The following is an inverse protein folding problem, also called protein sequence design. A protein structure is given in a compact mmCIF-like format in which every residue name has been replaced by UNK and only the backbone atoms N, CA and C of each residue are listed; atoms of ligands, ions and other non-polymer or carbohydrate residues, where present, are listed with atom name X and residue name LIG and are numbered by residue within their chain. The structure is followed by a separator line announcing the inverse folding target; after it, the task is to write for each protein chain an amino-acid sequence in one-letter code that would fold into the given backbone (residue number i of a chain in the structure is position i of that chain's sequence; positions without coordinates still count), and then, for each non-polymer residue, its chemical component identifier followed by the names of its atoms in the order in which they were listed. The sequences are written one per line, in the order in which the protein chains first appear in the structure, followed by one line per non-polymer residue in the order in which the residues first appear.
data_IF_012701893889
#
_entry.id   IF_012701893889
#
_cell.length_a   1.000
_cell.length_b   1.000
_cell.length_c   1.000
_cell.angle_alpha   90.00
_cell.angle_beta   90.00
_cell.angle_gamma   90.00
#
_symmetry.space_group_name_H-M   'P 1'
#
loop_
_entity.id
_entity.type
_entity.pdbx_description
1 polymer ?
#
# COMPACT_ATOMS: atom_id res chain seq x y z
N UNK A 1 14.27 -4.27 -7.62
CA UNK A 1 13.58 -3.64 -6.11
C UNK A 1 14.84 -2.46 -5.58
N UNK A 2 14.29 -1.59 -5.04
CA UNK A 2 14.85 -0.48 -4.80
C UNK A 2 16.08 -1.27 -3.75
N UNK A 3 16.11 -2.23 -2.91
CA UNK A 3 16.85 -2.61 -1.81
C UNK A 3 17.84 -3.78 -2.36
N UNK A 4 17.81 -3.86 -3.65
CA UNK A 4 18.78 -4.25 -4.40
C UNK A 4 19.59 -3.51 -5.36
N UNK A 5 19.27 -2.35 -5.66
CA UNK A 5 20.13 -1.08 -6.64
C UNK A 5 21.33 -0.93 -6.53
N UNK A 6 21.49 -1.07 -5.18
CA UNK A 6 23.21 -0.97 -4.66
C UNK A 6 24.04 -2.57 -5.24
N UNK A 7 23.47 -3.18 -5.57
CA UNK A 7 24.79 -4.39 -6.34
C UNK A 7 24.67 -3.99 -7.62
N UNK A 8 23.71 -3.14 -8.18
CA UNK A 8 23.95 -2.93 -9.73
C UNK A 8 24.83 -1.38 -9.30
N UNK A 9 24.24 -1.06 -8.62
CA UNK A 9 25.14 0.53 -8.63
C UNK A 9 26.93 0.44 -7.89
N UNK A 10 27.05 -0.36 -7.27
CA UNK A 10 28.39 -1.11 -6.94
C UNK A 10 29.26 -1.83 -8.34
N UNK A 11 28.53 -1.92 -9.53
CA UNK A 11 28.90 -3.40 -10.83
C UNK A 11 29.18 -1.93 -11.80
N UNK A 12 30.11 -0.97 -12.25
CA UNK A 12 30.46 -0.14 -13.18
C UNK A 12 29.78 -1.16 -14.89
N UNK A 13 28.66 -1.18 -14.92
CA UNK A 13 27.65 -1.15 -15.79
C UNK A 13 27.71 -0.14 -16.53
N UNK A 14 27.56 -0.30 -17.92
CA UNK A 14 26.94 0.66 -18.58
C UNK A 14 25.25 0.23 -18.95
N UNK A 15 23.97 1.30 -18.64
CA UNK A 15 22.90 0.85 -18.99
C UNK A 15 22.18 1.80 -19.82
N UNK A 16 21.59 1.29 -20.73
CA UNK A 16 21.22 1.92 -21.85
C UNK A 16 20.10 2.66 -21.63
N UNK A 17 18.71 1.35 -20.58
CA UNK A 17 17.75 2.32 -20.37
C UNK A 17 17.11 1.72 -18.74
N UNK A 18 17.24 3.09 -17.94
CA UNK A 18 17.12 2.81 -17.05
C UNK A 18 15.42 3.28 -16.66
N UNK A 19 13.76 2.22 -16.19
CA UNK A 19 12.97 3.06 -16.12
C UNK A 19 12.87 2.48 -14.24
N UNK A 20 12.45 3.48 -13.49
CA UNK A 20 11.77 3.72 -12.65
C UNK A 20 10.87 3.95 -12.24
N UNK A 21 9.93 2.90 -11.90
CA UNK A 21 8.34 2.78 -10.94
C UNK A 21 8.27 3.60 -9.62
N UNK A 22 7.06 3.84 -9.53
CA UNK A 22 6.78 4.60 -7.53
C UNK A 22 8.09 5.30 -7.47
N UNK A 23 8.56 6.45 -8.39
CA UNK A 23 9.95 7.09 -8.42
C UNK A 23 10.40 7.61 -6.97
N UNK A 24 8.95 7.93 -6.47
CA UNK A 24 9.57 9.00 -5.14
C UNK A 24 10.14 8.21 -4.31
N UNK A 25 9.80 6.69 -3.88
CA UNK A 25 10.38 5.99 -3.49
C UNK A 25 12.16 6.25 -3.35
N UNK A 26 12.92 6.63 -4.27
CA UNK A 26 14.32 6.65 -4.67
C UNK A 26 14.94 7.93 -3.95
N UNK A 27 13.69 9.10 -3.61
CA UNK A 27 13.93 10.03 -2.35
C UNK A 27 14.49 9.77 -0.72
N UNK A 28 14.34 8.65 -0.22
CA UNK A 28 14.40 8.11 0.38
C UNK A 28 16.17 7.50 1.19
N UNK A 29 16.52 7.95 2.15
CA UNK A 29 18.10 8.53 2.43
C UNK A 29 18.72 7.00 2.04
N UNK A 30 18.24 5.94 2.26
CA UNK A 30 18.72 4.59 1.96
C UNK A 30 18.74 4.04 0.19
N UNK A 31 17.78 4.64 -0.39
CA UNK A 31 17.77 4.50 -2.26
C UNK A 31 18.60 5.30 -2.66
N UNK A 32 18.18 6.69 -2.23
CA UNK A 32 18.90 7.77 -2.93
C UNK A 32 20.61 8.00 -3.78
N UNK A 33 21.35 7.38 -3.05
CA UNK A 33 22.96 7.04 -3.36
C UNK A 33 23.24 6.38 -4.53
N UNK A 34 22.22 4.99 -4.40
CA UNK A 34 22.21 3.81 -5.73
C UNK A 34 21.87 4.29 -6.69
N UNK A 35 20.60 4.87 -6.91
CA UNK A 35 19.95 5.31 -7.65
C UNK A 35 20.91 6.36 -7.90
N UNK A 36 21.36 7.59 -7.67
CA UNK A 36 22.05 8.61 -7.79
C UNK A 36 23.45 7.76 -9.34
N UNK A 37 23.95 7.01 -8.48
CA UNK A 37 25.07 6.06 -9.30
C UNK A 37 24.36 5.00 -10.36
N UNK A 38 23.52 4.76 -10.31
CA UNK A 38 22.80 3.84 -11.67
C UNK A 38 22.34 5.34 -12.75
N UNK A 39 21.73 6.12 -12.40
CA UNK A 39 21.34 7.20 -13.31
C UNK A 39 22.63 7.77 -14.03
N UNK A 40 23.94 8.17 -13.42
CA UNK A 40 25.18 8.21 -14.05
C UNK A 40 25.59 7.12 -15.09
N UNK A 41 25.24 6.13 -14.89
CA UNK A 41 25.71 4.93 -15.42
C UNK A 41 24.98 4.80 -16.24
N UNK A 42 23.84 5.05 -16.74
CA UNK A 42 22.34 5.57 -17.70
C UNK A 42 22.27 6.28 -18.76
N UNK A 43 22.69 5.66 -20.15
CA UNK A 43 21.55 6.47 -21.43
C UNK A 43 20.44 7.16 -21.32
N UNK A 44 19.57 6.75 -20.49
CA UNK A 44 18.14 7.12 -20.45
C UNK A 44 17.64 6.50 -19.40
N UNK A 45 16.85 7.60 -18.80
CA UNK A 45 16.36 7.15 -17.66
C UNK A 45 15.10 7.81 -17.87
N UNK A 46 14.24 7.33 -17.32
CA UNK A 46 12.28 7.59 -16.93
C UNK A 46 12.13 6.97 -15.29
N UNK A 47 11.52 8.02 -15.00
CA UNK A 47 10.95 7.98 -13.45
C UNK A 47 9.26 8.07 -13.54
N UNK A 48 8.86 6.97 -13.11
CA UNK A 48 7.45 7.53 -12.57
C UNK A 48 6.60 7.17 -11.47
N UNK A 49 5.76 8.43 -11.66
CA UNK A 49 4.96 8.17 -9.98
C UNK A 49 3.74 9.20 -9.83
N UNK A 50 2.82 8.86 -9.13
CA UNK A 50 1.53 9.37 -9.08
C UNK A 50 2.22 10.33 -7.49
N UNK A 51 2.92 10.67 -7.02
CA UNK A 51 2.96 11.45 -5.95
C UNK A 51 4.50 12.02 -5.83
N UNK A 52 5.27 12.92 -6.69
CA UNK A 52 6.15 13.62 -6.58
C UNK A 52 6.61 13.89 -4.95
N UNK A 53 7.69 13.66 -5.07
CA UNK A 53 8.34 14.11 -3.67
C UNK A 53 9.34 15.10 -3.94
N UNK A 54 8.92 16.38 -3.74
CA UNK A 54 9.79 17.49 -3.64
C UNK A 54 11.28 17.78 -2.19
N UNK A 55 11.67 18.20 -2.16
CA UNK A 55 12.91 18.58 -1.34
C UNK A 55 13.63 20.14 -0.95
N UNK A 56 12.87 21.10 -0.07
CA UNK A 56 13.46 22.40 0.32
C UNK A 56 15.07 22.14 -0.51
N UNK A 57 15.81 21.65 0.19
CA UNK A 57 17.33 21.06 -0.24
C UNK A 57 17.87 20.61 -1.52
N UNK A 58 16.73 20.40 -2.26
CA UNK A 58 17.07 20.18 -3.79
C UNK A 58 17.72 18.51 -4.01
N UNK A 59 18.54 18.33 -3.01
CA UNK A 59 19.66 17.09 -3.14
C UNK A 59 19.35 15.90 -3.07
N UNK A 60 17.97 15.20 -2.52
CA UNK A 60 17.36 14.15 -2.88
C UNK A 60 16.02 14.51 -3.03
N UNK A 61 15.70 15.51 -3.39
CA UNK A 61 13.86 15.18 -3.89
C UNK A 61 13.89 15.35 -5.58
N UNK A 62 12.73 15.25 -6.05
CA UNK A 62 12.47 14.87 -7.24
C UNK A 62 12.41 16.14 -7.74
N UNK A 63 12.76 17.09 -7.24
CA UNK A 63 12.96 18.45 -8.14
C UNK A 63 15.24 18.80 -8.24
N UNK A 64 15.54 17.67 -8.46
CA UNK A 64 16.89 17.86 -8.63
C UNK A 64 16.81 17.15 -9.64
N UNK A 65 16.99 18.06 -10.82
CA UNK A 65 17.15 17.95 -12.38
C UNK A 65 18.07 17.42 -12.77
N UNK A 66 19.31 16.83 -11.88
CA UNK A 66 20.86 16.14 -12.21
C UNK A 66 20.51 14.71 -12.35
N UNK A 67 19.63 14.22 -11.10
CA UNK A 67 19.29 13.03 -10.76
C UNK A 67 17.69 12.61 -11.66
N UNK A 68 16.51 13.13 -11.91
CA UNK A 68 15.43 13.24 -12.06
C UNK A 68 14.66 13.98 -13.88
N UNK A 69 15.99 14.85 -14.16
CA UNK A 69 15.44 15.43 -15.35
C UNK A 69 14.65 16.84 -14.61
N UNK A 70 14.16 16.74 -16.06
CA UNK A 70 12.36 17.98 -16.05
C UNK A 70 11.63 16.96 -16.27
N UNK A 71 10.45 16.97 -15.76
CA UNK A 71 8.83 16.63 -15.95
C UNK A 71 8.31 16.79 -17.34
N UNK A 72 8.13 15.75 -17.83
CA UNK A 72 8.07 15.29 -19.56
C UNK A 72 6.72 15.32 -19.37
N UNK A 73 6.02 14.60 -18.52
CA UNK A 73 4.51 14.80 -19.20
C UNK A 73 3.86 14.25 -17.59
N UNK A 74 2.46 15.51 -17.31
CA UNK A 74 1.64 14.85 -15.78
C UNK A 74 0.08 14.87 -16.73
N UNK A 75 -0.02 13.72 -15.87
CA UNK A 75 -1.68 13.34 -16.15
C UNK A 75 -2.76 13.72 -15.21
N UNK A 76 -3.56 14.38 -15.22
CA UNK A 76 -3.87 14.50 -13.95
C UNK A 76 -5.02 13.86 -13.38
N UNK A 77 -5.61 13.85 -12.23
CA UNK A 77 -6.97 12.85 -11.60
C UNK A 77 -8.03 13.81 -12.81
N UNK A 78 -8.11 14.74 -12.80
CA UNK A 78 -9.21 14.81 -13.63
C UNK A 78 -9.34 14.56 -14.89
N UNK A 79 -8.58 14.53 -15.74
CA UNK A 79 -8.37 13.68 -17.44
C UNK A 79 -8.46 12.65 -17.04
N UNK A 80 -7.94 11.41 -15.99
CA UNK A 80 -7.99 9.86 -15.65
C UNK A 80 -9.37 10.31 -15.23
N UNK A 81 -10.31 10.79 -14.62
CA UNK A 81 -11.70 10.72 -14.73
C UNK A 81 -12.49 11.17 -15.36
N UNK A 82 -12.58 12.27 -16.47
CA UNK A 82 -12.73 12.02 -17.77
C UNK A 82 -12.81 11.36 -18.85
N UNK A 83 -11.71 10.43 -18.89
CA UNK A 83 -11.87 9.33 -19.66
C UNK A 83 -12.08 7.99 -19.13
N UNK A 84 -12.55 7.87 -18.32
CA UNK A 84 -12.93 6.69 -17.71
C UNK A 84 -12.02 5.81 -16.88
N UNK A 85 -10.78 6.22 -17.22
CA UNK A 85 -9.61 5.17 -16.84
C UNK A 85 -9.53 5.46 -15.21
N UNK A 86 -10.21 6.30 -13.96
CA UNK A 86 -10.70 5.90 -12.79
C UNK A 86 -11.88 6.41 -12.65
N UNK A 87 -12.41 5.92 -11.30
CA UNK A 87 -13.60 6.04 -11.07
C UNK A 87 -13.69 6.69 -10.02
N UNK A 88 -14.06 8.32 -9.50
CA UNK A 88 -14.40 9.02 -8.43
C UNK A 88 -14.57 8.25 -7.21
N UNK A 89 -13.87 8.28 -6.38
CA UNK A 89 -14.05 8.11 -5.38
C UNK A 89 -14.62 8.70 -4.19
N UNK A 90 -15.00 8.22 -3.32
CA UNK A 90 -16.36 8.48 -2.48
C UNK A 90 -15.14 8.56 -1.35
N UNK A 91 -15.13 9.44 -0.30
CA UNK A 91 -14.06 10.08 1.30
C UNK A 91 -15.31 10.31 1.70
N UNK A 92 -15.15 9.65 2.73
CA UNK A 92 -16.39 9.42 4.17
C UNK A 92 -14.70 9.89 5.30
N UNK A 93 -15.23 10.85 5.99
CA UNK A 93 -14.27 11.36 7.34
C UNK A 93 -14.69 11.34 8.47
N UNK A 94 -14.46 10.06 9.36
CA UNK A 94 -15.41 9.95 10.33
C UNK A 94 -14.11 10.74 11.38
N UNK A 95 -14.67 11.20 12.93
CA UNK A 95 -14.09 12.02 13.67
C UNK A 95 -14.41 11.06 14.81
N UNK A 96 -13.29 11.09 16.04
CA UNK A 96 -13.72 10.04 16.91
C UNK A 96 -12.93 10.42 18.17
N UNK A 97 -13.41 10.26 19.41
CA UNK A 97 -12.76 10.49 20.63
C UNK A 97 -11.68 9.61 21.09
N UNK A 98 -10.40 11.02 21.56
CA UNK A 98 -9.09 10.19 22.09
C UNK A 98 -9.56 9.01 23.26
N UNK A 99 -9.18 8.04 22.71
CA UNK A 99 -9.00 6.52 23.37
C UNK A 99 -7.99 6.45 24.08
N UNK A 100 -7.94 5.99 25.46
CA UNK A 100 -6.36 5.29 26.06
C UNK A 100 -5.04 4.43 26.69
N UNK A 101 -6.40 3.24 26.58
CA UNK A 101 -5.67 2.35 26.56
C UNK A 101 -5.79 1.64 25.25
N UNK A 102 -4.75 0.39 24.76
CA UNK A 102 -4.59 -0.41 23.84
C UNK A 102 -5.68 -1.58 23.56
N UNK A 103 -6.50 -1.39 24.62
CA UNK A 103 -8.11 -2.80 24.62
C UNK A 103 -9.18 -1.27 24.24
N UNK A 104 -9.04 -0.64 24.40
CA UNK A 104 -10.14 0.36 24.45
C UNK A 104 -9.93 0.87 22.72
N UNK A 105 -8.56 1.39 22.50
CA UNK A 105 -8.61 1.59 21.00
C UNK A 105 -8.70 0.30 19.97
N UNK A 106 -8.26 -1.31 20.27
CA UNK A 106 -8.81 -1.89 19.85
C UNK A 106 -10.27 -1.90 19.79
N UNK A 107 -11.05 -2.06 20.49
CA UNK A 107 -12.54 -2.00 21.00
C UNK A 107 -13.07 -0.99 19.93
N UNK A 108 -12.35 0.39 19.89
CA UNK A 108 -12.81 1.29 19.24
C UNK A 108 -13.06 1.17 17.97
N UNK A 109 -12.04 0.89 17.06
CA UNK A 109 -10.98 0.51 15.99
C UNK A 109 -12.22 -0.74 15.14
N UNK A 110 -12.44 -2.13 16.32
CA UNK A 110 -13.00 -2.71 15.67
C UNK A 110 -14.69 -2.29 15.43
N UNK A 111 -15.20 -1.71 16.50
CA UNK A 111 -16.60 -0.88 16.10
C UNK A 111 -16.79 -0.35 15.24
N UNK A 112 -15.68 0.61 14.81
CA UNK A 112 -15.68 1.33 13.76
C UNK A 112 -15.97 0.95 12.43
N UNK A 113 -15.07 -0.15 11.87
CA UNK A 113 -14.68 -1.13 10.87
C UNK A 113 -16.21 -1.67 10.69
N UNK A 114 -16.84 -2.34 12.35
CA UNK A 114 -17.79 -3.00 12.03
C UNK A 114 -19.06 -2.04 11.22
N UNK A 115 -19.19 -0.65 11.79
CA UNK A 115 -20.36 0.28 11.86
C UNK A 115 -20.14 0.49 10.02
N UNK A 116 -19.28 1.05 9.54
CA UNK A 116 -18.67 1.32 7.75
C UNK A 116 -19.45 0.06 7.87
N UNK A 117 -18.82 -1.15 7.57
CA UNK A 117 -19.06 -2.16 6.90
C UNK A 117 -20.89 -2.40 6.60
N UNK A 118 -21.07 -2.38 7.96
CA UNK A 118 -22.88 -2.23 8.03
C UNK A 118 -23.90 -1.43 7.20
N UNK A 119 -22.94 -0.22 7.54
CA UNK A 119 -23.73 1.42 7.07
C UNK A 119 -23.37 1.11 5.52
N UNK A 120 -22.06 0.82 4.93
CA UNK A 120 -22.06 1.10 3.32
C UNK A 120 -22.91 -0.69 2.78
N UNK A 121 -22.70 -1.49 3.55
CA UNK A 121 -23.11 -2.73 2.30
C UNK A 121 -21.92 -3.19 1.85
N UNK A 122 -20.43 -3.00 2.43
CA UNK A 122 -19.44 -2.89 1.57
C UNK A 122 -19.17 -4.50 1.56
N UNK A 123 -19.03 -4.90 0.35
CA UNK A 123 -18.49 -6.57 0.52
C UNK A 123 -17.46 -6.82 0.26
N UNK A 124 -16.35 -6.11 -0.16
CA UNK A 124 -14.78 -6.00 -0.67
C UNK A 124 -13.99 -5.12 0.24
N UNK A 125 -13.67 -5.18 1.07
CA UNK A 125 -13.17 -3.80 2.50
C UNK A 125 -11.75 -4.39 2.20
N UNK A 126 -11.05 -3.63 2.08
CA UNK A 126 -9.45 -3.26 2.63
C UNK A 126 -9.06 -2.11 4.07
N UNK A 127 -8.67 -2.99 5.17
CA UNK A 127 -8.40 -1.67 6.07
C UNK A 127 -6.85 -2.06 6.51
N UNK A 128 -6.38 -0.48 6.14
CA UNK A 128 -5.12 0.12 6.34
C UNK A 128 -5.11 -0.01 7.74
N UNK A 129 -4.61 -0.66 8.98
CA UNK A 129 -4.14 -0.55 10.02
C UNK A 129 -2.69 1.08 10.30
N UNK A 130 -2.80 1.48 10.91
CA UNK A 130 -1.25 2.26 11.17
C UNK A 130 0.00 1.16 12.25
N UNK A 131 -0.22 0.35 12.16
CA UNK A 131 0.15 -0.75 12.72
C UNK A 131 0.01 -1.87 12.84
N UNK A 132 1.32 -3.34 12.60
CA UNK A 132 0.92 -4.23 12.47
C UNK A 132 0.52 -4.64 14.20
N UNK A 133 0.49 -3.71 15.24
CA UNK A 133 0.03 -4.10 16.32
C UNK A 133 -1.56 -3.71 16.69
N UNK A 134 -1.75 -2.93 15.97
CA UNK A 134 -3.62 -2.43 16.05
C UNK A 134 -3.87 -4.01 15.71
N UNK A 135 -3.85 -4.22 14.91
CA UNK A 135 -4.28 -5.71 14.09
C UNK A 135 -4.18 -6.36 15.19
N UNK A 136 -2.90 -6.87 15.74
CA UNK A 136 -2.79 -7.97 16.85
C UNK A 136 -3.72 -7.60 17.85
N UNK A 137 -3.75 -6.36 18.40
CA UNK A 137 -4.80 -6.31 19.60
C UNK A 137 -6.04 -6.23 19.20
N UNK A 138 -6.65 -6.13 17.70
CA UNK A 138 -7.99 -6.04 17.44
C UNK A 138 -8.26 -7.93 17.46
N UNK A 139 -7.38 -8.42 16.70
CA UNK A 139 -6.97 -10.05 17.02
C UNK A 139 -7.09 -10.26 18.80
N UNK A 140 -6.71 -9.81 19.43
CA UNK A 140 -6.47 -10.58 20.81
C UNK A 140 -7.66 -9.87 21.87
N UNK A 141 -8.32 -9.37 21.61
CA UNK A 141 -8.98 -8.35 22.31
C UNK A 141 -10.66 -8.12 22.09
N UNK A 142 -10.90 -8.41 20.81
CA UNK A 142 -11.67 -8.12 20.40
C UNK A 142 -12.55 -9.47 19.51
N UNK A 143 -14.18 -9.07 19.39
CA UNK A 143 -14.29 -10.55 18.69
C UNK A 143 -14.63 -10.44 17.37
N UNK A 144 -14.36 -9.01 16.59
CA UNK A 144 -14.50 -8.56 15.39
C UNK A 144 -14.52 -9.86 14.04
N UNK A 145 -13.10 -10.23 14.31
CA UNK A 145 -13.19 -11.80 13.44
C UNK A 145 -14.09 -12.60 13.27
N UNK A 146 -14.70 -12.91 14.90
CA UNK A 146 -15.74 -13.58 14.89
C UNK A 146 -17.01 -13.43 14.42
N UNK A 147 -17.03 -11.98 14.63
CA UNK A 147 -18.37 -11.37 14.06
C UNK A 147 -18.27 -11.02 12.55
N UNK A 148 -17.18 -10.67 11.73
CA UNK A 148 -17.31 -10.55 10.46
C UNK A 148 -17.45 -12.17 9.77
N UNK A 149 -17.15 -13.15 10.47
CA UNK A 149 -17.33 -14.49 9.85
C UNK A 149 -18.62 -14.65 10.15
N UNK A 150 -19.26 -14.55 11.01
CA UNK A 150 -20.74 -14.77 11.46
C UNK A 150 -22.07 -13.97 10.19
N UNK A 151 -21.24 -12.94 9.46
CA UNK A 151 -21.76 -12.14 8.40
C UNK A 151 -21.26 -12.81 7.13
N UNK A 152 -20.99 -13.75 6.84
CA UNK A 152 -20.25 -14.40 5.82
C UNK A 152 -19.02 -14.02 5.14
N UNK A 153 -18.27 -12.66 6.10
CA UNK A 153 -17.08 -12.26 5.26
C UNK A 153 -15.88 -13.56 5.82
N UNK A 154 -14.94 -13.82 4.06
CA UNK A 154 -13.88 -14.20 4.43
C UNK A 154 -12.90 -13.07 5.23
N UNK A 155 -12.43 -13.74 6.25
CA UNK A 155 -11.25 -12.76 6.70
C UNK A 155 -9.75 -12.86 6.69
N UNK A 156 -9.23 -11.94 6.63
CA UNK A 156 -8.03 -12.10 5.81
C UNK A 156 -6.93 -11.12 6.59
N UNK A 157 -5.81 -11.31 6.84
CA UNK A 157 -4.82 -10.50 7.65
C UNK A 157 -3.37 -10.84 7.08
N UNK A 158 -2.66 -9.91 6.73
CA UNK A 158 -1.19 -9.83 6.57
C UNK A 158 -0.50 -9.04 6.59
N UNK A 159 0.75 -9.53 7.88
CA UNK A 159 1.83 -8.90 8.31
C UNK A 159 2.90 -9.39 8.02
N UNK A 160 4.40 -8.28 8.11
CA UNK A 160 5.48 -8.87 7.92
C UNK A 160 5.77 -9.90 8.95
N UNK A 161 5.09 -9.57 10.48
CA UNK A 161 5.47 -10.47 11.79
C UNK A 161 4.88 -11.64 11.95
N UNK A 162 3.68 -12.13 11.66
CA UNK A 162 2.87 -12.61 11.79
C UNK A 162 2.56 -13.86 10.46
N UNK A 163 3.15 -12.85 8.91
CA UNK A 163 2.77 -13.12 8.04
C UNK A 163 1.06 -13.48 7.36
N UNK A 164 0.99 -14.17 6.76
CA UNK A 164 -0.54 -14.16 6.02
C UNK A 164 -1.88 -15.75 6.68
N UNK A 165 -2.81 -14.87 7.21
CA UNK A 165 -3.79 -15.48 7.75
C UNK A 165 -4.93 -15.87 6.72
N UNK A 166 -5.82 -16.98 6.68
CA UNK A 166 -7.12 -16.50 6.33
C UNK A 166 -8.01 -17.17 7.18
N UNK A 167 -9.41 -16.85 7.28
CA UNK A 167 -10.48 -17.16 8.30
C UNK A 167 -9.54 -18.29 9.84
N UNK A 168 -8.77 -17.24 10.25
CA UNK A 168 -8.15 -17.83 11.69
C UNK A 168 -6.45 -18.97 11.07
N UNK A 169 -6.72 -19.17 9.62
CA UNK A 169 -5.81 -20.38 9.21
C UNK A 169 -4.41 -19.60 8.77
N UNK A 170 -3.11 -19.81 9.06
CA UNK A 170 -1.99 -19.69 9.11
C UNK A 170 -1.67 -20.15 7.20
N UNK A 171 -1.14 -19.23 6.18
CA UNK A 171 -1.13 -19.90 5.07
C UNK A 171 0.07 -19.51 4.69
N UNK A 172 0.78 -19.67 3.11
CA UNK A 172 1.87 -19.17 2.36
C UNK A 172 1.07 -17.76 1.97
N UNK A 173 2.37 -16.53 1.76
CA UNK A 173 2.30 -15.43 0.71
C UNK A 173 1.32 -15.56 -0.19
N UNK A 174 2.02 -16.94 -0.87
CA UNK A 174 1.20 -17.12 -2.29
C UNK A 174 -0.02 -17.29 -2.29
N UNK A 175 -0.55 -18.08 -1.65
CA UNK A 175 -1.84 -19.14 -1.41
C UNK A 175 -2.88 -17.91 -0.96
N UNK A 176 -2.26 -17.00 0.04
CA UNK A 176 -3.21 -15.45 0.30
C UNK A 176 -3.42 -14.86 -0.93
N UNK A 177 -2.29 -14.30 -1.74
CA UNK A 177 -2.90 -13.92 -2.68
C UNK A 177 -3.79 -14.50 -3.61
N UNK A 178 -3.60 -15.98 -4.07
CA UNK A 178 -4.51 -16.72 -4.59
C UNK A 178 -6.05 -16.52 -4.54
N UNK A 179 -6.00 -16.74 -3.10
CA UNK A 179 -7.31 -16.94 -2.48
C UNK A 179 -7.92 -15.39 -2.10
N UNK A 180 -7.40 -14.29 -2.14
CA UNK A 180 -8.03 -13.12 -2.48
C UNK A 180 -8.71 -12.93 -4.28
N UNK A 181 -7.91 -13.42 -4.84
CA UNK A 181 -8.31 -13.12 -6.07
C UNK A 181 -9.39 -13.96 -6.59
N UNK A 182 -9.40 -15.60 -6.02
CA UNK A 182 -10.07 -16.17 -6.06
C UNK A 182 -12.08 -15.78 -5.49
N UNK A 183 -11.80 -14.84 -3.87
CA UNK A 183 -13.08 -14.36 -3.74
C UNK A 183 -13.35 -13.36 -4.77
N UNK A 184 -12.47 -12.26 -4.93
CA UNK A 184 -12.70 -11.29 -5.84
C UNK A 184 -13.77 -11.94 -7.22
N UNK A 185 -13.01 -12.87 -7.55
CA UNK A 185 -13.84 -13.57 -8.97
C UNK A 185 -14.77 -14.01 -9.05
N UNK A 186 -15.41 -14.28 -7.37
CA UNK A 186 -16.77 -15.23 -7.06
C UNK A 186 -17.27 -14.45 -6.28
N UNK A 187 -17.23 -13.32 -6.54
CA UNK A 187 -18.01 -12.29 -5.61
C UNK A 187 -18.12 -12.48 -4.19
N UNK A 188 -17.48 -13.37 -3.50
CA UNK A 188 -17.51 -13.69 -2.21
C UNK A 188 -17.20 -12.57 -1.04
N UNK A 189 -17.56 -12.17 -0.29
CA UNK A 189 -17.70 -10.89 0.71
C UNK A 189 -15.94 -11.39 1.28
N UNK A 190 -14.97 -10.34 1.49
CA UNK A 190 -14.11 -10.80 2.37
C UNK A 190 -13.70 -9.18 2.71
N UNK A 191 -13.03 -8.99 4.37
CA UNK A 191 -12.11 -7.85 4.64
C UNK A 191 -10.98 -8.46 4.86
N UNK A 192 -10.13 -7.46 4.46
CA UNK A 192 -8.73 -7.62 4.42
C UNK A 192 -7.75 -6.64 5.27
N UNK A 193 -7.46 -6.97 6.08
CA UNK A 193 -6.58 -6.28 7.75
C UNK A 193 -5.29 -5.69 6.90
N UNK A 194 -4.50 -4.55 6.90
CA UNK A 194 -2.61 -5.14 6.20
C UNK A 194 -2.15 -3.90 7.27
N UNK A 195 -1.13 -3.99 7.23
CA UNK A 195 -0.46 -2.35 7.69
C UNK A 195 0.74 -2.69 6.43
N UNK A 196 0.96 -1.69 5.37
CA UNK A 196 1.89 -1.46 5.12
C UNK A 196 2.46 -2.79 3.81
N UNK A 197 2.17 -3.63 3.86
CA UNK A 197 2.15 -4.83 2.81
C UNK A 197 1.81 -5.12 1.36
N UNK A 198 0.45 -4.48 1.64
CA UNK A 198 -0.44 -3.25 0.36
C UNK A 198 -0.77 -2.18 -0.23
N UNK A 199 0.55 -1.43 0.78
CA UNK A 199 0.52 -0.06 -0.25
C UNK A 199 0.68 0.54 -1.38
N UNK A 200 0.92 -0.91 -2.08
CA UNK A 200 1.67 -0.41 -3.42
C UNK A 200 1.37 -1.86 -4.48
N UNK A 201 0.81 -2.04 -5.34
CA UNK A 201 1.26 -3.20 -6.83
C UNK A 201 0.34 -4.12 -6.35
N UNK A 202 -1.17 -3.35 -5.55
CA UNK A 202 -2.06 -5.20 -5.71
C UNK A 202 -3.45 -4.67 -6.63
N UNK A 203 -3.81 -5.76 -7.63
CA UNK A 203 -5.10 -5.27 -8.28
C UNK A 203 -5.95 -6.53 -7.32
N UNK A 204 -7.15 -5.40 -6.68
CA UNK A 204 -8.22 -5.94 -6.24
C UNK A 204 -9.53 -6.03 -7.50
N UNK A 205 -9.53 -6.79 -8.33
CA UNK A 205 -10.69 -6.87 -9.37
C UNK A 205 -11.92 -6.46 -8.52
#
# INVERSE_FOLDING_TARGET
TYHSLHKIANNQFFIDTFYCDEAHNTTQRNFFPSVSTVVQQSRRKFFFTATPKFSAKHERGMNNADVYGHNLITVSADELLDCGAIIPPTVNVHTFDTVRTKEEVAEHDADTVLRVLVKDDAERVLVSAPSARIINAMMAFTDIFRELRSRDYNVMTITSKHGAIINGVKTSRAKFFEALDQFSNRGEKFVLFHYSILSEGINVH
#
